data_IF_860723255971
#
_entry.id   IF_860723255971
#
_cell.length_a   1.000
_cell.length_b   1.000
_cell.length_c   1.000
_cell.angle_alpha   90.00
_cell.angle_beta   90.00
_cell.angle_gamma   90.00
#
_symmetry.space_group_name_H-M   'P 1'
#
loop_
_entity.id
_entity.type
_entity.pdbx_description
1 polymer ?
#
# COMPACT_ATOMS: atom_id res chain seq x y z
N UNK A 1 61.61 -18.98 12.92
CA UNK A 1 60.56 -19.92 12.27
C UNK A 1 59.58 -20.08 12.85
N UNK A 2 58.83 -19.47 12.46
CA UNK A 2 56.81 -19.45 12.17
C UNK A 2 56.70 -20.78 13.12
N UNK A 3 55.22 -21.10 13.99
CA UNK A 3 54.35 -20.39 14.45
C UNK A 3 53.58 -21.51 15.41
N UNK A 4 52.14 -20.40 15.44
CA UNK A 4 51.08 -21.18 16.10
C UNK A 4 51.10 -21.72 17.33
N UNK A 5 50.15 -20.81 18.51
CA UNK A 5 48.88 -21.52 18.94
C UNK A 5 47.71 -19.97 19.72
N UNK A 6 47.35 -19.89 18.34
CA UNK A 6 45.98 -18.76 18.24
C UNK A 6 45.36 -18.44 19.56
N UNK A 7 45.30 -17.43 19.90
CA UNK A 7 44.42 -17.07 21.20
C UNK A 7 43.02 -16.75 20.53
N UNK A 8 41.98 -17.65 21.03
CA UNK A 8 40.79 -17.14 20.62
C UNK A 8 39.89 -16.49 21.72
N UNK A 9 39.97 -15.00 20.85
CA UNK A 9 39.21 -13.65 21.58
C UNK A 9 37.71 -14.41 21.09
N UNK A 10 36.92 -14.46 22.14
CA UNK A 10 35.52 -14.58 21.97
C UNK A 10 35.10 -13.12 21.76
N UNK A 11 34.70 -12.12 21.01
CA UNK A 11 34.20 -11.15 20.74
C UNK A 11 32.66 -11.75 21.31
N UNK A 12 32.29 -11.47 22.36
CA UNK A 12 31.08 -10.99 22.84
C UNK A 12 30.27 -9.69 22.03
N UNK A 13 29.51 -10.14 20.97
CA UNK A 13 29.26 -8.50 19.98
C UNK A 13 27.66 -9.09 21.26
N UNK A 14 27.67 -8.16 22.40
CA UNK A 14 26.13 -7.84 22.58
C UNK A 14 25.25 -7.68 21.38
N UNK A 15 24.47 -8.50 21.79
CA UNK A 15 23.12 -7.84 20.68
C UNK A 15 22.59 -7.13 21.47
N UNK A 16 22.49 -5.49 20.85
CA UNK A 16 21.51 -4.30 21.19
C UNK A 16 20.40 -5.19 20.34
N UNK A 17 19.27 -5.54 21.60
CA UNK A 17 17.77 -6.04 21.36
C UNK A 17 17.48 -5.01 21.28
N UNK A 18 17.68 -3.56 19.85
CA UNK A 18 16.38 -3.08 19.31
C UNK A 18 14.87 -3.30 19.38
N UNK A 19 14.22 -3.25 20.50
CA UNK A 19 13.17 -3.12 20.45
C UNK A 19 12.55 -2.06 19.72
N UNK A 20 12.40 -2.97 18.18
CA UNK A 20 12.04 -1.75 17.08
C UNK A 20 10.88 -1.40 17.67
N UNK A 21 9.92 -0.37 18.16
CA UNK A 21 8.87 -0.15 18.38
C UNK A 21 7.66 -0.64 17.65
N UNK A 22 6.70 -1.61 18.46
CA UNK A 22 5.90 -2.12 17.29
C UNK A 22 5.15 -0.97 16.06
N UNK A 23 5.56 -1.45 15.21
CA UNK A 23 4.65 -0.65 13.97
C UNK A 23 3.98 0.08 14.13
N UNK A 24 3.89 1.35 14.18
CA UNK A 24 2.76 2.45 14.13
C UNK A 24 2.17 2.65 12.47
N UNK A 25 1.22 1.23 12.30
CA UNK A 25 1.14 0.72 11.31
C UNK A 25 -0.61 1.38 11.79
N UNK A 26 -0.93 2.08 10.50
CA UNK A 26 -2.11 2.16 10.49
C UNK A 26 -3.62 1.14 9.65
N UNK A 27 -4.66 1.37 10.35
CA UNK A 27 -5.56 0.39 9.40
C UNK A 27 -6.12 0.88 8.00
N UNK A 28 -6.63 -0.12 7.43
CA UNK A 28 -7.64 0.78 5.77
C UNK A 28 -8.46 1.34 6.52
N UNK A 29 -9.46 1.15 7.41
CA UNK A 29 -10.53 2.12 7.95
C UNK A 29 -9.93 2.74 8.47
N UNK A 30 -8.66 3.26 9.34
CA UNK A 30 -8.33 4.61 9.66
C UNK A 30 -7.53 5.52 8.93
N UNK A 31 -7.12 4.97 7.16
CA UNK A 31 -6.86 5.67 6.49
C UNK A 31 -7.97 5.93 5.43
N UNK A 32 -9.15 4.86 5.43
CA UNK A 32 -10.68 5.32 4.35
C UNK A 32 -11.10 6.37 5.44
N UNK A 33 -11.30 6.60 6.54
CA UNK A 33 -11.85 7.74 7.76
C UNK A 33 -11.13 8.88 6.94
N UNK A 34 -9.46 9.02 7.41
CA UNK A 34 -8.71 9.89 6.74
C UNK A 34 -9.08 10.59 5.58
N UNK A 35 -9.67 9.92 4.90
CA UNK A 35 -9.57 10.65 3.55
C UNK A 35 -11.08 11.13 3.63
N UNK A 36 -11.97 10.15 3.91
CA UNK A 36 -13.42 10.98 3.67
C UNK A 36 -13.39 12.29 4.88
N UNK A 37 -12.80 12.46 5.87
CA UNK A 37 -12.97 14.03 6.02
C UNK A 37 -12.50 14.43 6.01
N UNK A 38 -11.77 14.83 4.61
CA UNK A 38 -11.04 15.76 3.71
C UNK A 38 -12.04 16.12 2.65
N UNK A 39 -13.12 15.28 2.16
CA UNK A 39 -13.92 15.22 1.07
C UNK A 39 -14.51 16.90 1.39
N UNK A 40 -14.53 17.60 2.28
CA UNK A 40 -15.22 19.26 1.86
C UNK A 40 -13.89 20.03 1.91
N UNK A 41 -12.87 19.67 0.77
CA UNK A 41 -11.55 20.63 0.64
C UNK A 41 -12.02 20.53 -0.98
N UNK A 42 -11.53 21.10 -1.98
CA UNK A 42 -11.20 21.02 -3.11
C UNK A 42 -10.02 20.74 -3.39
N UNK A 43 -9.57 19.92 -4.57
CA UNK A 43 -7.84 19.39 -4.55
C UNK A 43 -7.27 19.19 -3.54
N UNK A 44 -7.40 18.35 -2.78
CA UNK A 44 -7.28 18.12 -1.35
C UNK A 44 -5.66 18.01 -1.47
N UNK A 45 -4.71 17.77 -0.73
CA UNK A 45 -3.44 16.82 -0.64
C UNK A 45 -3.06 16.30 0.38
N UNK A 46 -3.35 14.89 0.55
CA UNK A 46 -2.89 14.17 1.84
C UNK A 46 -2.13 13.40 1.59
N UNK A 47 -0.62 13.98 2.63
CA UNK A 47 0.47 13.15 3.07
C UNK A 47 0.32 12.34 3.79
N UNK A 48 1.13 11.24 3.67
CA UNK A 48 0.98 10.37 4.66
C UNK A 48 1.96 10.13 5.61
N UNK A 49 1.73 9.97 7.32
CA UNK A 49 2.95 10.57 8.08
C UNK A 49 3.13 8.62 8.81
N UNK A 50 2.53 7.98 8.64
CA UNK A 50 2.84 6.37 8.89
C UNK A 50 2.33 5.57 7.51
N UNK A 51 2.75 4.09 7.80
CA UNK A 51 2.28 2.91 6.85
C UNK A 51 0.85 2.64 7.42
N UNK A 52 0.33 1.82 6.16
CA UNK A 52 -1.08 1.26 6.64
C UNK A 52 -1.32 -0.51 6.38
N UNK A 53 -1.98 -0.98 6.89
CA UNK A 53 -2.11 -2.33 6.56
C UNK A 53 -3.37 -2.87 6.61
N UNK A 54 -3.80 -3.65 5.84
CA UNK A 54 -5.10 -4.39 6.03
C UNK A 54 -4.89 -5.28 7.17
N UNK A 55 -6.10 -5.24 7.92
CA UNK A 55 -6.27 -6.06 9.27
C UNK A 55 -7.55 -6.45 9.73
N UNK A 56 -7.30 -6.73 10.63
CA UNK A 56 -9.19 -7.64 11.60
C UNK A 56 -10.20 -6.22 11.77
N UNK A 57 -10.91 -6.21 11.15
CA UNK A 57 -11.64 -4.84 11.20
C UNK A 57 -11.86 -4.56 9.97
N UNK A 58 -11.11 -4.31 9.18
CA UNK A 58 -10.98 -3.96 8.07
C UNK A 58 -11.92 -4.26 6.60
N UNK A 59 -12.94 -5.54 6.93
CA UNK A 59 -13.14 -6.67 6.54
C UNK A 59 -14.48 -5.94 4.91
N UNK A 60 -14.82 -4.97 5.28
CA UNK A 60 -15.60 -4.07 4.75
C UNK A 60 -14.77 -3.43 3.75
N UNK A 61 -13.30 -2.97 3.39
CA UNK A 61 -12.74 -2.86 3.11
C UNK A 61 -11.73 -3.58 1.97
N UNK A 62 -12.19 -4.87 1.86
CA UNK A 62 -11.35 -6.40 0.93
C UNK A 62 -10.98 -5.93 -0.21
N UNK A 63 -12.35 -5.10 -1.09
CA UNK A 63 -11.90 -4.97 -2.34
C UNK A 63 -11.22 -3.62 -2.24
N UNK A 64 -10.87 -2.72 -1.58
CA UNK A 64 -9.89 -1.72 -1.43
C UNK A 64 -10.72 -0.26 -0.95
N UNK A 65 -10.16 0.18 -0.57
CA UNK A 65 -10.13 1.82 0.16
C UNK A 65 -11.31 2.37 -1.13
N UNK A 66 -12.28 3.31 -0.85
CA UNK A 66 -12.62 3.54 -1.93
C UNK A 66 -12.28 5.41 -2.09
N UNK A 67 -11.90 5.43 -3.41
CA UNK A 67 -11.69 7.14 -3.87
C UNK A 67 -12.57 7.45 -5.03
N UNK A 68 -13.56 7.93 -4.24
CA UNK A 68 -14.74 8.96 -4.78
C UNK A 68 -14.43 10.37 -5.07
N UNK A 69 -13.34 10.97 -4.68
CA UNK A 69 -13.13 12.37 -4.93
C UNK A 69 -11.67 12.30 -5.49
N UNK A 70 -11.71 13.84 -6.33
CA UNK A 70 -10.20 13.88 -7.04
C UNK A 70 -9.62 14.49 -5.49
N UNK A 71 -8.05 13.69 -5.52
CA UNK A 71 -7.08 14.07 -4.18
C UNK A 71 -5.42 14.35 -4.97
N UNK A 72 -4.94 14.11 -3.83
CA UNK A 72 -3.68 13.95 -4.44
C UNK A 72 -3.05 13.44 -2.64
N UNK A 73 -2.43 11.94 -2.96
CA UNK A 73 -2.05 11.30 -1.95
C UNK A 73 -0.72 11.17 -2.31
N UNK A 74 0.18 12.05 -1.19
CA UNK A 74 1.45 11.71 -1.10
C UNK A 74 2.04 10.77 -0.09
N UNK A 75 2.88 9.38 -0.19
CA UNK A 75 3.04 8.63 0.30
C UNK A 75 4.22 9.11 1.33
N UNK A 76 5.14 10.49 0.89
CA UNK A 76 6.74 10.12 1.20
C UNK A 76 6.75 8.93 2.00
N UNK A 77 6.94 7.75 0.81
CA UNK A 77 7.99 6.49 1.08
C UNK A 77 7.50 5.14 1.77
N UNK A 78 5.51 5.36 2.74
CA UNK A 78 5.24 4.91 3.48
C UNK A 78 4.81 3.89 2.71
N UNK A 79 4.58 2.44 3.56
CA UNK A 79 3.88 1.80 2.87
C UNK A 79 2.29 1.60 3.19
N UNK A 80 1.77 0.84 1.75
CA UNK A 80 0.53 0.60 2.14
C UNK A 80 -0.08 -0.85 1.58
N UNK A 81 -0.09 -1.82 2.58
CA UNK A 81 -0.13 -3.62 2.46
C UNK A 81 -1.59 -3.46 2.47
N UNK A 82 -1.89 -4.39 1.20
CA UNK A 82 -3.21 -4.95 1.15
C UNK A 82 -2.92 -6.76 2.44
N UNK A 83 -1.51 -7.06 2.98
CA UNK A 83 -1.45 -7.91 3.43
C UNK A 83 -1.72 -9.22 3.13
N UNK A 84 -1.94 -9.39 1.54
CA UNK A 84 -1.75 -10.97 1.07
C UNK A 84 -3.41 -11.25 1.07
N UNK A 85 -4.13 -10.16 1.31
CA UNK A 85 -5.66 -10.33 1.89
C UNK A 85 -6.95 -9.19 1.31
N UNK A 86 -6.34 -8.82 0.80
CA UNK A 86 -7.46 -7.41 0.52
C UNK A 86 -6.93 -6.31 -0.59
N UNK A 87 -7.67 -5.86 -2.05
CA UNK A 87 -7.00 -4.47 -2.82
C UNK A 87 -6.60 -3.39 -1.82
N UNK A 88 -5.89 -2.46 -2.16
CA UNK A 88 -5.44 -1.63 -1.67
C UNK A 88 -6.27 -0.04 -2.12
N UNK A 89 -6.17 -0.11 -3.30
CA UNK A 89 -7.18 1.13 -3.83
C UNK A 89 -8.42 0.77 -4.67
N UNK A 90 -9.28 0.95 -4.55
CA UNK A 90 -10.59 1.00 -5.47
C UNK A 90 -10.77 2.63 -5.95
N UNK A 91 -10.26 3.22 -7.24
CA UNK A 91 -10.80 4.25 -7.48
C UNK A 91 -11.67 4.91 -8.78
N UNK A 92 -12.52 5.76 -8.44
CA UNK A 92 -13.78 5.57 -9.00
C UNK A 92 -13.86 7.47 -9.67
N UNK A 93 -12.60 7.78 -9.01
CA UNK A 93 -12.72 9.08 -9.17
C UNK A 93 -11.92 10.00 -10.61
N UNK A 94 -12.04 10.62 -11.65
CA UNK A 94 -10.91 11.50 -12.08
C UNK A 94 -10.04 12.52 -11.48
N UNK A 95 -8.72 12.42 -12.00
CA UNK A 95 -7.85 13.49 -12.00
C UNK A 95 -7.19 13.07 -10.49
N UNK A 96 -7.09 11.34 -10.20
CA UNK A 96 -6.79 11.65 -8.46
C UNK A 96 -4.90 10.96 -8.87
N UNK A 97 -3.99 11.98 -7.82
CA UNK A 97 -2.97 11.54 -8.22
C UNK A 97 -2.31 10.68 -6.50
N UNK A 98 -1.22 9.81 -7.32
CA UNK A 98 -0.83 8.98 -6.27
C UNK A 98 0.91 9.28 -6.33
N UNK A 99 1.79 9.85 -5.81
CA UNK A 99 3.14 9.46 -5.48
C UNK A 99 3.87 9.41 -4.59
N UNK A 100 4.80 8.82 -4.69
CA UNK A 100 6.26 8.53 -3.36
C UNK A 100 5.22 6.96 -2.57
N UNK A 101 4.41 5.99 -2.97
CA UNK A 101 3.88 5.13 -2.58
C UNK A 101 4.65 3.89 -2.49
N UNK A 102 4.74 2.87 -1.28
CA UNK A 102 5.00 1.71 -1.73
C UNK A 102 3.51 1.06 -1.24
N UNK A 103 3.40 0.32 -2.69
CA UNK A 103 2.00 -0.74 -2.42
C UNK A 103 2.87 -2.03 -2.16
N UNK A 104 2.12 -2.92 -0.90
CA UNK A 104 2.31 -4.13 -1.40
C UNK A 104 2.02 -5.23 -0.99
N UNK A 105 1.83 -6.14 -1.31
CA UNK A 105 1.20 -7.66 -0.98
C UNK A 105 -0.39 -7.50 -1.54
N UNK A 106 -0.64 -6.73 -2.00
CA UNK A 106 -2.33 -6.29 -2.72
C UNK A 106 -2.78 -8.02 -3.06
N UNK A 107 -4.12 -7.78 -2.73
CA UNK A 107 -4.84 -8.80 -3.15
C UNK A 107 -6.21 -8.76 -3.90
N UNK A 108 -6.37 -9.48 -5.32
CA UNK A 108 -7.65 -9.46 -5.75
C UNK A 108 -8.00 -10.91 -6.41
N UNK A 109 -8.61 -11.65 -5.43
CA UNK A 109 -9.52 -12.88 -5.88
C UNK A 109 -10.79 -13.17 -5.30
N UNK A 110 -11.55 -12.31 -5.33
CA UNK A 110 -12.95 -12.49 -4.85
C UNK A 110 -14.25 -13.55 -5.55
N UNK A 111 -13.53 -14.29 -6.67
CA UNK A 111 -14.18 -15.61 -7.37
C UNK A 111 -14.91 -14.44 -7.79
N UNK A 112 -15.60 -13.20 -8.16
CA UNK A 112 -16.82 -13.20 -9.03
C UNK A 112 -16.59 -12.84 -10.45
N UNK A 113 -17.64 -12.70 -11.10
CA UNK A 113 -17.62 -12.27 -12.99
C UNK A 113 -17.03 -11.03 -13.63
N UNK A 114 -16.32 -10.01 -12.68
CA UNK A 114 -16.90 -8.71 -13.25
C UNK A 114 -15.34 -8.16 -12.81
N UNK A 115 -14.43 -8.00 -13.43
CA UNK A 115 -13.34 -7.61 -13.21
C UNK A 115 -12.83 -7.59 -11.66
N UNK A 116 -13.32 -7.72 -10.95
CA UNK A 116 -13.02 -7.77 -9.61
C UNK A 116 -12.03 -8.50 -8.94
N UNK A 117 -11.31 -9.57 -10.01
CA UNK A 117 -10.25 -10.16 -9.58
C UNK A 117 -9.21 -9.78 -10.51
N UNK A 118 -9.48 -8.35 -10.45
CA UNK A 118 -7.96 -7.61 -11.07
C UNK A 118 -7.34 -6.41 -10.77
N UNK A 119 -6.59 -6.12 -10.73
CA UNK A 119 -6.18 -5.24 -10.22
C UNK A 119 -5.52 -4.95 -8.26
N UNK A 120 -4.63 -6.06 -7.98
CA UNK A 120 -4.67 -6.51 -6.81
C UNK A 120 -4.30 -5.13 -5.97
N UNK A 121 -3.30 -4.44 -6.15
CA UNK A 121 -3.29 -3.16 -5.55
C UNK A 121 -3.85 -2.05 -5.59
N UNK A 122 -4.57 -1.68 -7.07
CA UNK A 122 -5.35 -0.98 -7.36
C UNK A 122 -5.87 -1.10 -8.76
N UNK A 123 -7.38 -1.04 -8.27
CA UNK A 123 -7.94 -0.76 -9.41
C UNK A 123 -8.63 0.75 -9.92
N UNK A 124 -8.94 1.03 -11.60
CA UNK A 124 -9.14 2.49 -11.32
C UNK A 124 -10.36 1.97 -12.65
N UNK A 125 -11.42 2.98 -12.79
CA UNK A 125 -12.29 2.83 -13.92
C UNK A 125 -12.47 4.66 -14.07
N UNK A 126 -11.35 5.42 -13.44
CA UNK A 126 -11.91 6.76 -13.51
C UNK A 126 -10.35 7.28 -14.88
N UNK A 127 -11.00 8.73 -15.33
CA UNK A 127 -9.79 9.31 -16.38
C UNK A 127 -8.95 10.17 -15.36
N UNK A 128 -7.73 10.23 -16.09
CA UNK A 128 -6.75 10.98 -15.53
C UNK A 128 -5.86 10.39 -13.96
N UNK A 129 -6.04 9.10 -13.93
CA UNK A 129 -5.05 8.47 -12.45
C UNK A 129 -3.50 8.91 -12.90
N UNK A 130 -3.06 9.33 -12.41
CA UNK A 130 -1.20 9.60 -12.15
C UNK A 130 -0.98 8.81 -11.61
N UNK A 131 0.38 8.18 -11.80
CA UNK A 131 1.08 7.49 -10.52
C UNK A 131 2.68 7.73 -10.36
N UNK A 132 3.04 8.28 -9.82
CA UNK A 132 4.22 8.79 -10.01
C UNK A 132 5.16 8.47 -8.66
N UNK A 133 7.00 8.03 -8.94
CA UNK A 133 7.39 7.19 -8.12
C UNK A 133 6.50 6.09 -7.03
N UNK A 134 5.49 5.82 -7.48
CA UNK A 134 5.17 4.81 -6.34
C UNK A 134 5.27 3.31 -6.66
N UNK A 135 6.54 2.52 -5.92
CA UNK A 135 6.99 0.62 -5.96
C UNK A 135 5.33 0.12 -5.94
N UNK A 136 5.40 -0.75 -6.74
CA UNK A 136 4.53 -2.24 -6.47
C UNK A 136 4.93 -3.63 -6.49
N UNK A 137 5.48 -3.97 -5.22
CA UNK A 137 5.90 -5.57 -4.60
C UNK A 137 4.92 -5.87 -4.32
N UNK A 138 4.91 -7.15 -4.98
CA UNK A 138 4.11 -8.05 -4.56
C UNK A 138 2.64 -8.11 -5.21
N UNK A 139 1.77 -9.01 -4.66
CA UNK A 139 0.30 -8.93 -4.78
C UNK A 139 -0.10 -10.23 -6.16
N UNK A 140 -1.73 -10.53 -5.87
CA UNK A 140 -2.18 -11.32 -6.83
C UNK A 140 -3.12 -11.23 -7.10
N UNK A 141 -3.41 -11.36 -8.33
CA UNK A 141 -5.05 -11.06 -8.98
C UNK A 141 -5.23 -12.28 -9.82
N UNK A 142 -6.48 -12.42 -9.19
CA UNK A 142 -6.94 -14.05 -9.73
C UNK A 142 -7.21 -13.53 -11.68
N UNK A 143 -7.48 -12.84 -12.23
CA UNK A 143 -7.56 -12.25 -13.38
C UNK A 143 -6.12 -10.93 -13.93
N UNK A 144 -6.80 -10.12 -14.66
CA UNK A 144 -5.56 -9.33 -14.98
C UNK A 144 -5.37 -8.14 -14.10
N UNK A 145 -4.06 -7.64 -14.43
CA UNK A 145 -3.20 -6.64 -13.89
C UNK A 145 -2.90 -7.06 -12.28
N UNK A 146 -1.97 -7.80 -12.22
CA UNK A 146 -1.82 -8.16 -10.84
C UNK A 146 -1.28 -7.19 -10.00
N UNK A 147 -0.71 -5.74 -10.26
CA UNK A 147 -0.57 -4.85 -9.39
C UNK A 147 -1.76 -3.79 -9.82
N UNK A 148 -2.08 -3.10 -11.01
CA UNK A 148 -2.88 -2.54 -11.72
C UNK A 148 -3.37 -2.81 -12.52
N UNK A 149 -5.07 -2.94 -12.69
CA UNK A 149 -5.99 -2.67 -13.43
C UNK A 149 -6.61 -1.30 -14.15
N UNK A 150 -6.14 -0.38 -15.21
CA UNK A 150 -7.11 0.58 -15.58
C UNK A 150 -8.21 0.61 -16.46
N UNK A 151 -9.28 1.02 -16.47
CA UNK A 151 -10.47 1.25 -17.23
C UNK A 151 -10.15 2.10 -18.28
N UNK A 152 -9.36 2.88 -18.57
CA UNK A 152 -9.67 4.68 -18.89
C UNK A 152 -7.93 4.50 -18.97
N UNK A 153 -7.45 5.96 -19.47
CA UNK A 153 -6.52 6.56 -19.81
C UNK A 153 -5.20 6.66 -18.82
N UNK A 154 -4.21 5.72 -18.35
CA UNK A 154 -3.15 6.26 -17.34
C UNK A 154 -2.28 7.66 -18.18
N UNK A 155 -1.91 8.30 -17.16
CA UNK A 155 -1.12 9.62 -18.08
C UNK A 155 0.13 9.60 -17.49
#
# INVERSE_FOLDING_TARGET
>A
MNDNSIYNSVFEDEEEDISVSVDNKGSFTELSNYIDSQIQKENYTISLNKSYTFSEGDEDLIKGININNPLTINGNNFIISGNNSARIFNIHAANVILSDIAFVDGYANFKTSNYEDCGAAIVSAADNLTITNCNFNGGYAGGYGSAILIGNRLT
#
